data_IF_894803047906
#
_entry.id   IF_894803047906
#
_cell.length_a   1.000
_cell.length_b   1.000
_cell.length_c   1.000
_cell.angle_alpha   90.00
_cell.angle_beta   90.00
_cell.angle_gamma   90.00
#
_symmetry.space_group_name_H-M   'P 1'
#
loop_
_entity.id
_entity.type
_entity.pdbx_description
1 polymer ?
#
# COMPACT_ATOMS: atom_id res chain seq x y z
N UNK A 1 -4.71 -1.51 24.55
CA UNK A 1 -3.05 -1.90 24.38
C UNK A 1 -2.38 -0.95 25.44
N UNK A 2 -1.12 -1.42 26.10
CA UNK A 2 -0.68 -1.20 27.09
C UNK A 2 0.43 0.30 26.84
N UNK A 3 -0.07 1.31 26.98
CA UNK A 3 0.71 2.28 26.89
C UNK A 3 0.94 2.44 24.93
N UNK A 4 -0.12 2.62 24.22
CA UNK A 4 0.36 2.37 22.72
C UNK A 4 1.48 3.56 22.38
N UNK A 5 0.95 4.80 22.82
CA UNK A 5 1.99 6.07 22.66
C UNK A 5 3.52 5.55 23.28
N UNK A 6 3.88 4.54 23.44
CA UNK A 6 5.34 4.63 24.00
C UNK A 6 5.81 3.11 23.69
N UNK A 7 5.28 2.61 22.52
CA UNK A 7 5.31 0.86 23.06
C UNK A 7 5.25 0.34 21.43
N UNK A 8 5.35 -0.25 20.58
CA UNK A 8 5.06 -0.99 19.76
C UNK A 8 4.31 -2.54 20.16
N UNK A 9 3.10 -2.38 19.29
CA UNK A 9 2.41 -3.22 19.90
C UNK A 9 1.66 -3.85 18.68
N UNK A 10 2.14 -5.72 18.77
CA UNK A 10 1.58 -6.25 17.85
C UNK A 10 0.38 -6.35 17.74
N UNK A 11 -0.53 -6.62 16.81
CA UNK A 11 -1.98 -6.96 16.38
C UNK A 11 -2.40 -7.94 15.32
N UNK A 12 -3.55 -8.65 15.75
CA UNK A 12 -4.18 -9.22 14.14
C UNK A 12 -4.56 -7.89 13.50
N UNK A 13 -4.37 -8.33 11.75
CA UNK A 13 -5.50 -7.65 10.92
C UNK A 13 -6.81 -8.33 10.14
N UNK A 14 -7.53 -7.82 10.15
CA UNK A 14 -8.63 -8.12 9.16
C UNK A 14 -8.42 -7.89 7.64
N UNK A 15 -6.97 -7.33 7.55
CA UNK A 15 -6.87 -6.98 6.15
C UNK A 15 -6.40 -7.82 5.39
N UNK A 16 -5.80 -9.20 5.67
CA UNK A 16 -5.09 -10.02 5.09
C UNK A 16 -6.68 -11.57 4.87
N UNK A 17 -7.64 -10.90 5.73
CA UNK A 17 -8.57 -11.82 5.30
C UNK A 17 -9.42 -10.81 4.28
N UNK A 18 -9.85 -9.47 4.32
CA UNK A 18 -10.70 -8.48 3.53
C UNK A 18 -9.79 -8.79 1.98
N UNK A 19 -8.47 -8.76 1.57
CA UNK A 19 -7.91 -9.24 0.58
C UNK A 19 -7.52 -10.54 -0.04
N UNK A 20 -8.18 -11.79 1.07
CA UNK A 20 -8.57 -12.66 0.21
C UNK A 20 -9.74 -13.13 -0.33
N UNK A 21 -11.01 -12.09 0.00
CA UNK A 21 -12.13 -11.98 -0.07
C UNK A 21 -12.67 -11.57 -1.90
N UNK A 22 -11.50 -10.53 -1.99
CA UNK A 22 -11.45 -9.24 -2.99
C UNK A 22 -10.88 -10.21 -4.48
N UNK A 23 -9.48 -10.95 -3.54
CA UNK A 23 -8.55 -11.93 -4.72
C UNK A 23 -8.52 -13.43 -4.13
N UNK A 24 -9.48 -14.36 -4.77
CA UNK A 24 -9.58 -15.71 -4.04
C UNK A 24 -8.93 -16.35 -4.48
N UNK A 25 -7.46 -16.39 -5.47
CA UNK A 25 -6.38 -16.73 -5.33
C UNK A 25 -5.60 -17.02 -4.46
N UNK A 26 -5.64 -15.81 -3.81
CA UNK A 26 -4.83 -15.87 -2.31
C UNK A 26 -4.85 -16.34 -1.01
N UNK A 27 -6.42 -17.14 -0.86
CA UNK A 27 -6.72 -17.74 0.15
C UNK A 27 -5.71 -19.01 0.95
N UNK A 28 -5.05 -18.76 1.97
CA UNK A 28 -4.53 -19.79 2.53
C UNK A 28 -2.81 -19.31 1.50
N UNK A 29 -2.40 -18.50 1.31
CA UNK A 29 -1.43 -17.78 0.40
C UNK A 29 -0.98 -16.37 1.26
N UNK A 30 -1.86 -15.62 1.65
CA UNK A 30 -1.53 -14.28 1.90
C UNK A 30 -2.10 -14.35 3.76
N UNK A 31 -1.43 -13.48 4.23
CA UNK A 31 -1.27 -13.54 5.89
C UNK A 31 -1.02 -12.18 6.09
N UNK A 32 -0.92 -11.68 7.46
CA UNK A 32 -0.28 -10.62 7.55
C UNK A 32 -0.59 -10.20 9.48
N UNK A 33 0.45 -9.03 9.73
CA UNK A 33 0.37 -8.61 10.99
C UNK A 33 0.02 -7.36 11.00
N UNK A 34 -0.44 -6.45 12.12
CA UNK A 34 -0.28 -5.01 12.48
C UNK A 34 0.79 -4.59 13.09
N UNK A 35 1.53 -4.18 13.08
CA UNK A 35 2.18 -3.44 14.44
C UNK A 35 1.49 -1.72 14.70
N UNK A 36 1.58 -1.76 15.52
CA UNK A 36 0.92 -0.17 16.47
C UNK A 36 1.97 0.09 16.24
N UNK A 37 2.05 1.59 16.08
CA UNK A 37 3.36 2.65 16.58
C UNK A 37 2.48 4.03 17.39
N UNK A 38 3.84 4.59 17.55
CA UNK A 38 3.28 5.60 18.49
C UNK A 38 3.58 6.99 17.26
N UNK A 39 2.36 7.08 16.28
CA UNK A 39 2.33 8.12 15.35
C UNK A 39 0.54 8.29 15.44
N UNK A 40 0.29 9.17 15.19
CA UNK A 40 -1.59 9.82 15.14
C UNK A 40 -1.65 8.77 14.43
N UNK A 41 -1.54 9.22 12.91
CA UNK A 41 -1.90 8.79 11.73
C UNK A 41 -1.34 8.49 10.72
N UNK A 42 -1.60 7.90 9.49
CA UNK A 42 -0.39 7.26 8.44
C UNK A 42 -0.32 6.33 8.51
N UNK A 43 -0.01 4.87 8.09
CA UNK A 43 0.67 3.63 7.89
C UNK A 43 1.55 3.80 6.50
N UNK A 44 2.33 2.22 6.67
CA UNK A 44 3.46 1.38 5.98
C UNK A 44 2.81 0.08 5.74
N UNK A 45 3.01 -0.30 5.12
CA UNK A 45 2.78 -1.80 4.34
C UNK A 45 3.98 -2.27 4.00
N UNK A 46 4.71 -3.44 4.52
CA UNK A 46 5.67 -3.87 3.83
C UNK A 46 5.20 -5.39 3.39
N UNK A 47 5.36 -5.75 2.16
CA UNK A 47 4.84 -6.40 1.28
C UNK A 47 6.19 -7.28 1.09
N UNK A 48 5.61 -8.40 1.35
CA UNK A 48 6.65 -9.44 1.08
C UNK A 48 6.16 -10.56 0.11
N UNK A 49 6.79 -11.13 -1.00
CA UNK A 49 6.24 -11.92 -2.06
C UNK A 49 7.47 -12.60 -2.69
N UNK A 50 6.87 -13.81 -3.07
CA UNK A 50 8.04 -14.70 -4.27
C UNK A 50 7.10 -14.51 -5.23
N UNK A 51 7.64 -14.22 -6.48
CA UNK A 51 7.49 -14.24 -7.87
C UNK A 51 7.66 -15.66 -8.90
N UNK A 52 7.17 -15.85 -9.26
CA UNK A 52 7.63 -16.83 -10.81
C UNK A 52 8.25 -17.03 -11.52
N UNK A 53 8.83 -16.33 -11.33
CA UNK A 53 10.36 -15.71 -12.35
C UNK A 53 11.30 -14.88 -11.77
N UNK A 54 12.74 -15.30 -11.95
CA UNK A 54 13.38 -14.15 -11.59
C UNK A 54 13.64 -12.68 -11.91
N UNK A 55 13.32 -11.74 -11.10
CA UNK A 55 13.11 -10.38 -11.81
C UNK A 55 14.10 -9.63 -10.63
N UNK A 56 14.64 -8.53 -10.98
CA UNK A 56 15.52 -7.09 -10.71
C UNK A 56 14.53 -6.35 -9.70
N UNK A 57 15.59 -5.63 -9.05
CA UNK A 57 14.59 -5.01 -8.64
C UNK A 57 14.06 -3.43 -9.30
N UNK A 58 14.67 -3.21 -10.59
CA UNK A 58 14.24 -1.94 -11.58
C UNK A 58 13.12 -2.60 -12.29
N UNK A 59 13.25 -3.96 -12.72
CA UNK A 59 12.12 -4.49 -13.50
C UNK A 59 10.75 -4.52 -12.36
N UNK A 60 10.96 -4.36 -11.10
CA UNK A 60 9.44 -4.41 -9.84
C UNK A 60 9.18 -2.79 -10.02
N UNK A 61 10.46 -1.79 -9.78
CA UNK A 61 9.99 -0.55 -9.98
C UNK A 61 9.55 0.27 -10.74
N UNK A 62 10.16 -0.59 -12.34
CA UNK A 62 9.01 -0.01 -13.57
C UNK A 62 7.59 -0.75 -14.04
N UNK A 63 7.70 -1.88 -13.63
CA UNK A 63 5.85 -2.39 -12.96
C UNK A 63 5.34 -1.88 -12.58
N UNK A 64 5.67 -1.39 -11.44
CA UNK A 64 5.39 -0.43 -10.29
C UNK A 64 4.99 0.88 -11.29
N UNK A 65 5.79 1.97 -11.44
CA UNK A 65 5.76 2.72 -12.13
C UNK A 65 4.59 2.59 -13.11
N UNK A 66 4.70 2.07 -14.22
CA UNK A 66 3.73 1.73 -14.97
C UNK A 66 2.41 1.48 -14.85
N UNK A 67 1.90 0.68 -13.69
CA UNK A 67 0.85 0.43 -13.32
C UNK A 67 0.26 1.93 -12.38
N UNK A 68 1.35 2.54 -11.90
CA UNK A 68 0.23 4.07 -11.74
C UNK A 68 0.02 4.98 -12.44
N UNK A 69 0.40 4.53 -14.04
CA UNK A 69 0.22 5.53 -15.11
C UNK A 69 -1.11 5.11 -15.57
N UNK A 70 -1.43 3.81 -15.56
CA UNK A 70 -2.48 2.81 -16.00
C UNK A 70 -3.97 3.80 -15.65
N UNK A 71 -5.17 3.35 -16.70
CA UNK A 71 -6.55 4.10 -16.27
C UNK A 71 -6.77 3.66 -15.01
N UNK A 72 -6.43 2.06 -14.81
CA UNK A 72 -6.98 1.94 -12.92
C UNK A 72 -6.86 2.03 -12.07
N UNK A 73 -5.49 2.36 -12.05
CA UNK A 73 -4.94 3.20 -11.07
C UNK A 73 -4.23 4.05 -10.98
N UNK A 74 -4.13 5.06 -12.17
CA UNK A 74 -3.75 6.45 -12.11
C UNK A 74 -5.01 7.39 -11.09
N UNK A 75 -4.44 8.13 -9.75
CA UNK A 75 -4.49 9.18 -8.99
C UNK A 75 -5.11 8.23 -7.41
N UNK A 76 -5.23 6.24 -7.83
CA UNK A 76 -5.70 5.58 -6.77
C UNK A 76 -4.21 5.18 -6.43
N UNK A 77 -3.02 4.70 -6.83
CA UNK A 77 -2.33 4.20 -6.39
C UNK A 77 -0.76 5.76 -6.97
N UNK A 78 -0.06 6.16 -6.11
CA UNK A 78 1.14 6.93 -5.83
C UNK A 78 2.93 6.05 -5.95
N UNK A 79 3.83 6.56 -6.41
CA UNK A 79 4.82 6.41 -6.53
C UNK A 79 6.06 7.91 -5.92
N UNK A 80 7.02 7.09 -4.59
CA UNK A 80 7.74 8.36 -4.27
C UNK A 80 8.27 9.13 -5.65
N UNK A 81 8.33 10.21 -5.45
CA UNK A 81 9.37 10.81 -6.52
C UNK A 81 9.03 10.97 -8.53
N UNK A 82 7.49 10.31 -8.27
CA UNK A 82 7.14 10.67 -9.41
C UNK A 82 5.77 11.31 -9.18
N UNK A 83 5.30 12.11 -10.51
CA UNK A 83 4.28 13.03 -10.78
C UNK A 83 3.88 14.09 -9.92
N UNK A 84 5.18 14.68 -8.75
CA UNK A 84 4.28 15.40 -7.90
C UNK A 84 4.81 14.47 -6.64
N UNK A 85 4.82 13.30 -6.33
CA UNK A 85 4.97 12.87 -4.83
C UNK A 85 6.12 13.29 -4.62
N UNK A 86 6.42 13.39 -3.24
CA UNK A 86 7.47 13.85 -2.84
C UNK A 86 8.86 12.42 -2.39
N UNK A 87 9.88 12.47 -2.75
CA UNK A 87 11.04 11.63 -2.30
C UNK A 87 11.34 11.42 0.05
N UNK A 88 11.80 10.39 -0.29
CA UNK A 88 11.83 9.99 1.05
C UNK A 88 10.90 10.49 2.03
N UNK A 89 9.78 9.70 2.07
CA UNK A 89 8.40 9.58 2.96
C UNK A 89 8.71 9.40 4.24
N UNK A 90 8.25 10.14 5.08
CA UNK A 90 7.94 9.69 6.41
C UNK A 90 6.15 9.39 6.64
N UNK A 91 5.85 9.17 8.01
CA UNK A 91 4.26 9.48 8.15
C UNK A 91 3.57 10.35 7.79
N UNK A 92 4.18 11.64 8.35
CA UNK A 92 3.25 12.78 8.22
C UNK A 92 3.08 13.55 7.20
N UNK A 93 3.85 12.96 6.04
CA UNK A 93 4.05 13.59 5.24
C UNK A 93 2.31 13.13 3.96
N UNK A 94 2.19 11.62 4.36
CA UNK A 94 1.10 11.42 3.68
C UNK A 94 -0.30 11.31 4.33
N UNK A 95 -0.29 12.16 5.31
CA UNK A 95 -1.65 12.40 6.23
C UNK A 95 -2.66 13.43 5.32
N UNK A 96 -3.79 12.88 5.11
CA UNK A 96 -4.83 13.65 4.19
C UNK A 96 -4.51 13.49 2.99
N UNK A 97 -3.88 12.41 2.46
CA UNK A 97 -3.44 11.63 1.18
C UNK A 97 -4.41 11.04 0.27
N UNK A 98 -5.14 11.05 -0.96
CA UNK A 98 -6.13 10.75 -1.40
C UNK A 98 -5.89 9.62 -2.01
N UNK A 99 -3.88 9.15 -1.91
CA UNK A 99 -3.95 7.78 -2.69
C UNK A 99 -4.08 6.71 -1.97
N UNK A 100 -4.61 5.54 -2.09
CA UNK A 100 -4.61 4.19 -1.58
C UNK A 100 -3.35 3.79 -1.46
N UNK A 101 -2.43 3.75 -1.75
CA UNK A 101 -0.83 3.50 -1.43
C UNK A 101 0.14 4.67 -2.86
N UNK A 102 0.85 4.84 -1.64
CA UNK A 102 2.34 5.41 -2.54
C UNK A 102 3.44 4.46 -2.36
N UNK A 103 3.70 3.89 -2.98
CA UNK A 103 4.90 2.99 -3.35
C UNK A 103 6.50 3.87 -3.14
N UNK A 104 7.17 3.61 -2.09
CA UNK A 104 8.18 4.16 -2.03
C UNK A 104 9.58 3.09 -2.46
N UNK A 105 9.86 3.07 -4.19
CA UNK A 105 10.70 2.46 -4.70
C UNK A 105 12.61 2.54 -4.08
N UNK A 106 12.68 3.37 -3.11
CA UNK A 106 14.10 3.40 -2.70
C UNK A 106 14.51 1.98 -1.73
N UNK A 107 12.92 1.68 -1.25
CA UNK A 107 12.83 -0.16 -0.54
C UNK A 107 12.67 -1.13 -1.21
N UNK A 108 12.38 -1.02 -1.87
CA UNK A 108 12.36 -2.67 -3.02
C UNK A 108 13.53 -3.28 -2.42
N UNK A 109 13.38 -4.22 -2.86
CA UNK A 109 14.20 -5.23 -2.49
C UNK A 109 14.00 -6.76 -3.34
N UNK A 110 15.16 -7.54 -4.12
CA UNK A 110 14.89 -8.69 -4.82
C UNK A 110 15.91 -9.66 -3.90
N UNK A 111 15.71 -10.02 -3.31
CA UNK A 111 16.84 -11.43 -3.16
C UNK A 111 16.54 -12.53 -3.46
N UNK A 112 17.70 -13.10 -4.20
CA UNK A 112 17.70 -14.34 -4.78
C UNK A 112 17.01 -14.18 -6.08
N UNK A 113 16.84 -13.51 -6.47
CA UNK A 113 15.83 -12.93 -7.73
C UNK A 113 14.40 -13.24 -7.49
N UNK A 114 14.08 -13.89 -6.73
CA UNK A 114 12.41 -14.13 -6.43
C UNK A 114 11.47 -13.74 -4.69
N UNK A 115 12.58 -13.49 -4.25
CA UNK A 115 11.91 -12.73 -2.69
C UNK A 115 11.95 -11.66 -3.03
N UNK A 116 11.10 -11.10 -3.48
CA UNK A 116 10.37 -9.25 -3.41
C UNK A 116 9.81 -8.78 -2.39
N UNK A 117 10.53 -7.24 -1.78
CA UNK A 117 9.82 -6.93 -0.36
C UNK A 117 9.68 -5.24 -1.17
N UNK A 118 8.15 -4.73 -1.32
CA UNK A 118 8.11 -3.44 -1.54
C UNK A 118 7.39 -2.86 -0.47
N UNK A 119 7.54 -1.67 0.23
CA UNK A 119 7.16 -0.87 0.91
C UNK A 119 6.08 0.32 0.18
N UNK A 120 4.99 0.26 0.97
CA UNK A 120 4.05 1.28 0.16
C UNK A 120 3.44 1.93 1.94
N UNK A 121 3.13 3.28 1.60
CA UNK A 121 2.21 4.37 2.65
C UNK A 121 1.02 4.50 1.96
N UNK A 122 0.57 5.00 3.19
CA UNK A 122 -0.82 4.98 2.70
C UNK A 122 -1.79 6.13 4.64
N UNK A 123 -2.42 6.59 3.89
CA UNK A 123 -3.35 7.24 5.29
C UNK A 123 -4.52 6.25 5.09
N UNK A 124 -4.42 5.69 6.08
CA UNK A 124 -5.96 4.69 6.56
C UNK A 124 -7.03 4.94 6.22
N UNK A 125 -7.42 6.24 7.00
CA UNK A 125 -8.75 6.77 6.26
C UNK A 125 -8.77 7.67 5.63
N UNK A 126 -8.34 8.38 4.85
CA UNK A 126 -8.19 9.20 4.33
C UNK A 126 -8.33 9.00 2.63
N UNK A 127 -7.62 7.82 2.26
CA UNK A 127 -7.61 7.44 1.03
C UNK A 127 -8.92 6.49 0.86
N UNK A 128 -9.26 5.44 2.49
CA UNK A 128 -10.26 4.79 2.29
C UNK A 128 -11.66 6.28 2.08
N UNK A 129 -11.77 6.63 2.57
CA UNK A 129 -13.20 7.89 2.51
C UNK A 129 -12.77 8.42 0.82
N UNK A 130 -12.42 8.61 0.50
CA UNK A 130 -11.85 8.88 -0.99
C UNK A 130 -12.26 8.15 -2.21
N UNK A 131 -11.82 6.23 -2.20
CA UNK A 131 -12.63 5.46 -2.36
C UNK A 131 -14.04 4.90 -2.29
N UNK A 132 -14.58 5.38 -1.15
CA UNK A 132 -15.64 5.28 -0.68
C UNK A 132 -16.60 6.07 -1.73
N UNK A 133 -16.48 7.67 -1.41
CA UNK A 133 -17.18 8.16 -2.18
C UNK A 133 -17.01 8.52 -3.89
N UNK A 134 -16.10 8.13 -4.46
CA UNK A 134 -16.17 7.86 -5.92
C UNK A 134 -16.77 6.55 -6.25
N UNK A 135 -16.91 5.36 -5.43
CA UNK A 135 -18.08 4.46 -5.53
C UNK A 135 -19.03 5.03 -5.08
N UNK A 136 -19.47 5.58 -4.35
CA UNK A 136 -20.94 6.27 -4.34
C UNK A 136 -21.13 7.06 -6.11
N UNK A 137 -20.18 7.80 -6.41
CA UNK A 137 -20.17 8.78 -6.88
C UNK A 137 -21.16 7.97 -8.56
N UNK A 138 -20.24 6.59 -8.67
CA UNK A 138 -20.03 5.63 -9.84
C UNK A 138 -21.42 5.12 -9.63
N UNK A 139 -21.85 5.03 -8.77
CA UNK A 139 -23.64 4.18 -8.76
C UNK A 139 -24.93 5.19 -9.27
N UNK A 140 -24.77 6.47 -8.70
CA UNK A 140 -25.45 7.46 -8.99
C UNK A 140 -25.35 7.79 -10.11
N UNK A 141 -27.14 7.72 -10.18
CA UNK A 141 -27.08 7.78 -12.23
C UNK A 141 -27.01 9.00 -12.77
N UNK A 142 -25.99 8.52 -13.94
CA UNK A 142 -25.43 10.63 -14.35
C UNK A 142 -26.68 10.44 -15.27
N UNK A 143 -27.18 11.63 -14.82
CA UNK A 143 -28.17 12.69 -15.52
C UNK A 143 -28.13 13.42 -17.09
#
# INVERSE_FOLDING_TARGET
ARAAAMNIVPTSTGAAIATTEVIPELKGLFDGVSLRVPVITGSITDFVFVTKSKVTREEINQALKDATQSPQYKGIVGMSGVDGVPKHLVSSDIVGSSYSAIVDPEFTQVIDGDLVKVLAWYDNEWGYANRLVEQVCKLSPQS
#
